data_IF_020313942784
#
_entry.id   IF_020313942784
#
_cell.length_a   1.000
_cell.length_b   1.000
_cell.length_c   1.000
_cell.angle_alpha   90.00
_cell.angle_beta   90.00
_cell.angle_gamma   90.00
#
_symmetry.space_group_name_H-M   'P 1'
#
loop_
_entity.id
_entity.type
_entity.pdbx_description
1 polymer ?
#
# COMPACT_ATOMS: atom_id res chain seq x y z
N UNK A 1 -18.88 3.89 5.68
CA UNK A 1 -18.21 3.48 4.87
C UNK A 1 -17.37 2.47 6.11
N UNK A 2 -17.52 0.88 5.82
CA UNK A 2 -16.40 0.40 6.89
C UNK A 2 -15.23 0.72 6.94
N UNK A 3 -14.46 0.79 7.95
CA UNK A 3 -12.82 0.54 8.17
C UNK A 3 -12.79 -0.71 8.65
N UNK A 4 -11.49 -1.35 8.25
CA UNK A 4 -10.95 -2.70 8.08
C UNK A 4 -9.82 -2.82 8.07
N UNK A 5 -8.97 -3.68 9.72
CA UNK A 5 -7.92 -3.73 9.63
C UNK A 5 -7.44 -5.17 8.46
N UNK A 6 -6.03 -5.10 7.34
CA UNK A 6 -5.73 -5.42 6.42
C UNK A 6 -4.37 -5.97 6.63
N UNK A 7 -3.78 -7.45 7.13
CA UNK A 7 -2.72 -7.47 6.98
C UNK A 7 -2.63 -8.20 5.44
N UNK A 8 -1.22 -7.70 5.06
CA UNK A 8 -0.86 -7.79 3.72
C UNK A 8 0.82 -7.90 3.51
N UNK A 9 1.45 -8.93 2.33
CA UNK A 9 2.25 -8.74 2.16
C UNK A 9 2.59 -7.91 1.31
N UNK A 10 3.70 -6.54 0.86
CA UNK A 10 3.95 -6.21 -0.03
C UNK A 10 5.41 -6.79 -0.56
N UNK A 11 5.31 -6.70 -1.79
CA UNK A 11 6.41 -7.30 -3.01
C UNK A 11 6.94 -6.43 -4.22
N UNK A 12 8.13 -5.94 -3.71
CA UNK A 12 8.82 -5.33 -4.94
C UNK A 12 9.94 -5.60 -5.25
N UNK A 13 10.85 -5.81 -6.35
CA UNK A 13 12.12 -5.67 -6.47
C UNK A 13 13.21 -6.55 -5.55
N UNK A 14 13.12 -5.56 -4.77
CA UNK A 14 14.68 -5.82 -3.53
C UNK A 14 14.12 -6.95 -2.48
N UNK A 15 12.56 -6.98 -2.90
CA UNK A 15 12.14 -8.42 -1.51
C UNK A 15 10.53 -8.16 -1.66
N UNK A 16 10.29 -8.74 -0.43
CA UNK A 16 8.48 -8.71 0.49
C UNK A 16 8.60 -8.04 1.84
N UNK A 17 7.42 -7.60 2.22
CA UNK A 17 7.32 -7.10 3.77
C UNK A 17 6.08 -6.95 3.73
N UNK A 18 5.85 -7.69 5.28
CA UNK A 18 4.08 -7.90 5.90
C UNK A 18 3.80 -6.42 6.34
N UNK A 19 2.51 -6.19 6.14
CA UNK A 19 1.92 -4.34 6.95
C UNK A 19 0.65 -5.10 7.27
N UNK A 20 0.31 -4.27 8.16
CA UNK A 20 -0.85 -4.31 8.92
C UNK A 20 -1.45 -2.89 8.01
N UNK A 21 -2.40 -2.70 7.35
CA UNK A 21 -3.12 -1.56 6.41
C UNK A 21 -4.19 -1.25 7.32
N UNK A 22 -4.57 -0.24 7.84
CA UNK A 22 -6.25 0.32 8.31
C UNK A 22 -6.72 0.71 6.77
N UNK A 23 -7.81 0.36 6.29
CA UNK A 23 -8.61 0.18 5.12
C UNK A 23 -9.71 0.81 4.59
N UNK A 24 -9.98 1.44 4.64
CA UNK A 24 -11.41 1.75 4.02
C UNK A 24 -12.01 1.24 2.87
N UNK A 25 -12.67 0.59 3.04
CA UNK A 25 -13.39 -0.45 2.24
C UNK A 25 -14.17 0.89 0.73
N UNK A 26 -14.00 2.33 0.89
CA UNK A 26 -14.04 2.87 -0.43
C UNK A 26 -13.19 3.26 -1.25
N UNK A 27 -12.12 2.99 -0.79
CA UNK A 27 -10.16 3.79 -1.22
C UNK A 27 -10.10 2.71 -2.30
N UNK A 28 -9.20 3.50 -3.10
CA UNK A 28 -8.66 2.34 -4.20
C UNK A 28 -6.74 2.17 -3.80
N UNK A 29 -6.17 3.43 -2.88
CA UNK A 29 -5.23 3.76 -2.63
C UNK A 29 -4.71 3.03 -1.03
N UNK A 30 -3.90 2.48 -0.72
CA UNK A 30 -3.06 2.98 0.53
C UNK A 30 -1.85 3.34 0.82
N UNK A 31 -1.44 4.01 1.76
CA UNK A 31 -0.38 4.45 1.91
C UNK A 31 0.88 3.99 2.78
N UNK A 32 2.08 3.90 2.03
CA UNK A 32 3.55 3.51 2.61
C UNK A 32 4.27 4.59 3.10
N UNK A 33 5.35 4.41 4.15
CA UNK A 33 6.49 5.04 4.05
C UNK A 33 7.22 5.19 3.10
N UNK A 34 7.99 6.49 2.37
CA UNK A 34 8.53 6.73 1.33
C UNK A 34 9.83 5.45 1.06
N UNK A 35 10.54 5.32 2.73
CA UNK A 35 11.73 4.73 3.08
C UNK A 35 11.18 2.90 3.21
N UNK A 36 10.11 2.33 3.16
CA UNK A 36 9.37 0.90 2.61
C UNK A 36 9.29 1.02 1.27
N UNK A 37 9.23 1.82 0.16
CA UNK A 37 8.66 1.82 -1.07
C UNK A 37 10.23 1.96 -1.70
N UNK A 38 11.18 2.62 -1.25
CA UNK A 38 12.48 2.65 -1.64
C UNK A 38 13.15 1.13 -0.98
N UNK A 39 12.96 1.26 0.01
CA UNK A 39 13.39 -0.64 0.86
C UNK A 39 13.07 -1.61 -0.40
N UNK A 40 11.88 -1.67 -0.88
CA UNK A 40 11.22 -2.84 -1.64
C UNK A 40 11.31 -2.28 -3.07
N UNK A 41 11.97 -0.89 -3.79
CA UNK A 41 12.18 -1.12 -4.74
C UNK A 41 10.86 -1.53 -5.77
N UNK A 42 9.95 -0.49 -4.96
CA UNK A 42 8.60 -0.46 -5.89
C UNK A 42 8.68 0.44 -6.94
N UNK A 43 8.27 -0.10 -8.45
CA UNK A 43 8.10 0.20 -9.81
C UNK A 43 6.69 1.61 -9.32
N UNK A 44 7.51 2.86 -9.92
CA UNK A 44 6.69 3.90 -9.84
C UNK A 44 5.66 3.95 -11.47
N UNK A 45 4.76 4.39 -10.85
CA UNK A 45 3.45 3.93 -11.60
C UNK A 45 3.97 5.45 -12.82
N UNK A 46 3.83 4.79 -14.02
CA UNK A 46 3.67 5.91 -15.03
C UNK A 46 2.71 6.84 -14.86
N UNK A 47 2.24 8.14 -15.03
CA UNK A 47 1.59 9.01 -15.06
C UNK A 47 1.63 10.59 -13.71
N UNK A 48 2.48 10.18 -13.28
CA UNK A 48 2.85 11.60 -12.24
C UNK A 48 2.15 11.49 -10.61
N UNK A 49 2.64 12.73 -10.10
CA UNK A 49 1.47 12.65 -8.35
C UNK A 49 0.43 12.63 -8.73
N UNK A 50 -0.81 11.66 -8.13
CA UNK A 50 -1.90 11.84 -7.80
C UNK A 50 -2.14 13.23 -6.69
N UNK A 51 -3.41 13.87 -6.88
CA UNK A 51 -4.13 14.54 -5.80
C UNK A 51 -4.92 13.97 -4.94
N UNK A 52 -4.73 13.44 -3.58
CA UNK A 52 -5.26 12.30 -2.67
C UNK A 52 -5.93 13.45 -1.40
N UNK A 53 -7.70 13.17 -1.35
CA UNK A 53 -7.97 13.46 -0.58
C UNK A 53 -7.79 13.30 1.01
N UNK A 54 -7.63 14.18 1.79
CA UNK A 54 -7.09 13.30 3.08
C UNK A 54 -7.85 14.09 4.18
N UNK A 55 -8.32 13.65 5.30
CA UNK A 55 -8.66 14.64 6.67
C UNK A 55 -8.22 15.75 6.71
N UNK A 56 -7.08 16.08 6.20
CA UNK A 56 -6.20 17.30 6.44
C UNK A 56 -6.56 18.51 5.40
N UNK A 57 -6.83 17.79 4.29
CA UNK A 57 -6.94 18.73 2.78
C UNK A 57 -6.50 17.65 1.71
N UNK A 58 -6.43 18.90 0.68
CA UNK A 58 -5.56 17.80 -0.56
C UNK A 58 -4.47 17.74 -0.37
N UNK A 59 -3.41 16.65 -0.79
CA UNK A 59 -1.76 16.27 -0.97
C UNK A 59 -1.86 15.67 -2.16
N UNK A 60 -0.60 16.21 -3.25
CA UNK A 60 -0.13 15.27 -3.77
C UNK A 60 0.80 13.94 -3.38
N UNK A 61 0.80 13.30 -4.10
CA UNK A 61 0.83 11.54 -3.65
C UNK A 61 1.59 11.33 -4.83
N UNK A 62 2.93 10.86 -4.85
CA UNK A 62 3.27 9.82 -6.16
C UNK A 62 2.66 8.51 -5.71
N UNK A 63 2.47 7.71 -6.96
CA UNK A 63 1.77 6.37 -6.76
C UNK A 63 2.80 5.66 -7.45
N UNK A 64 2.70 4.39 -6.70
CA UNK A 64 3.75 2.68 -6.55
C UNK A 64 3.07 1.54 -6.86
N UNK A 65 3.17 0.86 -8.13
CA UNK A 65 2.94 -0.24 -8.14
C UNK A 65 3.10 -1.43 -7.30
N UNK A 66 3.25 -2.06 -6.89
CA UNK A 66 3.43 -3.17 -6.24
C UNK A 66 2.35 -4.56 -6.16
N UNK A 67 2.99 -5.67 -6.03
CA UNK A 67 2.12 -7.19 -5.89
C UNK A 67 1.53 -7.01 -4.30
N UNK A 68 0.74 -7.60 -4.33
CA UNK A 68 0.01 -7.63 -2.69
C UNK A 68 -0.66 -8.87 -2.42
N UNK A 69 0.05 -9.74 -1.47
CA UNK A 69 -0.84 -10.77 -0.98
C UNK A 69 -1.68 -10.24 0.17
N UNK A 70 -2.97 -10.15 0.31
CA UNK A 70 -3.77 -10.59 1.43
C UNK A 70 -4.17 -11.91 1.93
N UNK A 71 -3.94 -11.33 3.36
CA UNK A 71 -4.14 -12.80 4.22
C UNK A 71 -3.27 -13.39 4.96
N UNK A 72 -3.29 -14.31 5.75
CA UNK A 72 -2.48 -15.21 6.73
C UNK A 72 -2.02 -16.50 5.96
N UNK A 73 -0.95 -16.66 5.60
CA UNK A 73 -0.23 -17.94 5.15
C UNK A 73 -0.43 -19.03 6.77
N UNK A 74 -1.25 -19.18 7.25
CA UNK A 74 -1.77 -20.06 8.31
C UNK A 74 -2.67 -21.26 7.71
N UNK A 75 -1.64 -22.15 6.35
CA UNK A 75 -2.34 -23.23 6.18
C UNK A 75 -2.24 -24.14 7.10
N UNK A 76 -2.60 -24.81 7.95
CA UNK A 76 -2.60 -26.09 9.23
C UNK A 76 -1.48 -26.84 8.38
N UNK A 77 -0.38 -27.08 8.78
CA UNK A 77 0.18 -28.34 8.38
C UNK A 77 0.24 -29.79 8.65
#
# INVERSE_FOLDING_TARGET
MGRTMVEASVMGENGTRRFEFLVDTGSTFVGLPLEDIEALGLYRFPGGARRLMTGMGVMESETYAADVRIGDDHAPG
#
